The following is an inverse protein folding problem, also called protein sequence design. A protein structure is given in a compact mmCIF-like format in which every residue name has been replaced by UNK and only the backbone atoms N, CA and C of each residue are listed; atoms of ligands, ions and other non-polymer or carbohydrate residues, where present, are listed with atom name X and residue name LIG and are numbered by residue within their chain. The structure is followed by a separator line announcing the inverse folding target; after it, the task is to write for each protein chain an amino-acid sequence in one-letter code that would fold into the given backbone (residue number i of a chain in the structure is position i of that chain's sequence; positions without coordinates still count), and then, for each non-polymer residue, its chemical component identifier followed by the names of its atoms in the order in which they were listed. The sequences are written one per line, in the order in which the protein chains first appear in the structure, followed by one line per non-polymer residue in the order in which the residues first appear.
data_IF_515556678726
#
_entry.id   IF_515556678726
#
_cell.length_a   1.000
_cell.length_b   1.000
_cell.length_c   1.000
_cell.angle_alpha   90.00
_cell.angle_beta   90.00
_cell.angle_gamma   90.00
#
_symmetry.space_group_name_H-M   'P 1'
#
loop_
_entity.id
_entity.type
_entity.pdbx_description
1 polymer ?
#
# COMPACT_ATOMS: atom_id res chain seq x y z
N UNK A 1 -72.57 34.03 17.92
CA UNK A 1 -70.83 33.92 17.50
C UNK A 1 -70.66 32.21 16.33
N UNK A 2 -70.54 32.57 15.36
CA UNK A 2 -70.36 33.18 14.16
C UNK A 2 -71.04 32.69 13.36
N UNK A 3 -71.65 33.68 12.11
CA UNK A 3 -71.46 34.38 10.75
C UNK A 3 -70.49 33.08 9.69
N UNK A 4 -71.92 32.99 8.54
CA UNK A 4 -71.76 33.14 7.25
C UNK A 4 -70.31 32.72 6.82
N UNK A 5 -70.00 31.49 5.60
CA UNK A 5 -70.39 32.63 4.25
C UNK A 5 -69.99 31.46 3.01
N UNK A 6 -70.40 31.71 1.91
CA UNK A 6 -70.20 30.90 0.49
C UNK A 6 -68.61 30.93 -0.08
N UNK A 7 -68.13 29.77 -0.84
CA UNK A 7 -67.10 29.91 -1.79
C UNK A 7 -66.97 30.35 -2.69
N UNK A 8 -65.47 30.62 -3.09
CA UNK A 8 -65.24 30.25 -4.75
C UNK A 8 -64.35 29.12 -4.29
N UNK A 9 -64.07 28.32 -5.87
CA UNK A 9 -63.17 28.33 -6.82
C UNK A 9 -61.64 28.57 -6.95
N UNK A 10 -60.61 27.91 -7.18
CA UNK A 10 -59.27 28.19 -7.90
C UNK A 10 -58.27 27.12 -7.95
N UNK A 11 -58.23 26.27 -8.96
CA UNK A 11 -56.78 26.05 -10.27
C UNK A 11 -55.83 25.42 -9.57
N UNK A 12 -55.47 24.10 -9.61
CA UNK A 12 -54.76 23.40 -10.26
C UNK A 12 -53.29 24.41 -10.43
N UNK A 13 -52.34 24.25 -9.43
CA UNK A 13 -50.52 24.02 -9.91
C UNK A 13 -50.32 22.49 -9.40
N UNK A 14 -49.46 21.74 -10.52
CA UNK A 14 -48.86 20.98 -9.76
C UNK A 14 -47.28 21.02 -9.73
N UNK A 15 -46.91 21.09 -8.51
CA UNK A 15 -45.48 21.16 -8.25
C UNK A 15 -45.85 19.89 -7.39
N UNK A 16 -44.80 18.40 -8.51
CA UNK A 16 -44.62 17.59 -8.56
C UNK A 16 -43.22 17.41 -7.31
N UNK A 17 -43.43 17.17 -5.99
CA UNK A 17 -41.55 17.45 -5.55
C UNK A 17 -41.23 16.44 -5.87
N UNK A 18 -39.72 16.55 -6.18
CA UNK A 18 -39.16 15.22 -6.57
C UNK A 18 -39.05 14.16 -4.84
N UNK A 19 -38.86 12.95 -5.27
CA UNK A 19 -38.90 11.94 -4.30
C UNK A 19 -37.08 12.85 -3.59
N UNK A 20 -37.24 12.58 -2.11
CA UNK A 20 -35.97 12.90 -1.52
C UNK A 20 -34.56 12.11 -2.15
N UNK A 21 -33.77 13.10 -3.12
CA UNK A 21 -32.63 11.89 -3.02
C UNK A 21 -31.95 11.69 -1.97
N UNK A 22 -32.25 10.63 -1.34
CA UNK A 22 -31.08 9.72 0.17
C UNK A 22 -29.99 10.11 -0.59
N UNK A 23 -28.66 10.88 -0.87
CA UNK A 23 -27.57 10.87 -0.82
C UNK A 23 -27.63 9.85 -0.09
N UNK A 24 -26.33 8.83 -0.54
CA UNK A 24 -25.87 7.64 0.71
C UNK A 24 -25.10 8.61 1.53
N UNK A 25 -25.18 8.50 2.55
CA UNK A 25 -24.64 9.15 3.91
C UNK A 25 -22.70 8.44 3.67
N UNK A 26 -21.51 9.09 3.08
CA UNK A 26 -20.45 8.02 2.57
C UNK A 26 -19.58 8.34 3.95
N UNK A 27 -20.17 7.53 5.05
CA UNK A 27 -19.60 7.11 6.41
C UNK A 27 -18.03 6.44 5.62
N UNK A 28 -16.82 7.36 5.43
CA UNK A 28 -15.60 7.07 5.78
C UNK A 28 -15.44 6.88 7.21
N UNK A 29 -15.61 5.81 7.65
CA UNK A 29 -15.25 5.29 9.28
C UNK A 29 -14.05 4.43 8.83
N UNK A 30 -12.72 4.83 8.74
CA UNK A 30 -11.55 4.32 8.93
C UNK A 30 -12.07 2.46 9.32
N UNK A 31 -11.99 1.49 8.80
CA UNK A 31 -12.25 0.34 9.59
C UNK A 31 -11.21 0.28 10.54
N UNK A 32 -12.35 -0.60 11.09
CA UNK A 32 -12.01 -1.00 12.81
C UNK A 32 -10.84 -1.79 12.24
N UNK A 33 -9.22 -1.64 13.67
CA UNK A 33 -8.16 -2.28 13.80
C UNK A 33 -8.19 -3.91 13.15
N UNK A 34 -8.74 -4.21 13.30
CA UNK A 34 -9.44 -6.32 13.29
C UNK A 34 -9.49 -6.10 11.97
N UNK A 35 -10.48 -5.68 11.09
CA UNK A 35 -11.04 -5.46 9.72
C UNK A 35 -9.61 -4.85 9.05
N UNK A 36 -8.76 -3.84 9.14
CA UNK A 36 -7.87 -3.73 8.44
C UNK A 36 -6.57 -4.17 8.46
N UNK A 37 -6.19 -5.39 9.76
CA UNK A 37 -5.88 -6.43 9.80
C UNK A 37 -5.96 -7.46 8.83
N UNK A 38 -7.17 -7.75 8.70
CA UNK A 38 -7.57 -8.93 7.84
C UNK A 38 -7.82 -8.89 6.35
N UNK A 39 -7.59 -7.25 6.67
CA UNK A 39 -7.60 -6.63 5.10
C UNK A 39 -5.62 -6.78 4.51
N UNK A 40 -5.30 -6.87 5.50
CA UNK A 40 -3.79 -6.79 4.97
C UNK A 40 -3.72 -8.07 4.79
N UNK A 41 -3.85 -9.09 5.75
CA UNK A 41 -3.28 -10.16 5.51
C UNK A 41 -4.19 -11.21 3.85
N UNK A 42 -5.45 -10.54 3.98
CA UNK A 42 -5.80 -11.17 3.03
C UNK A 42 -5.08 -10.28 1.71
N UNK A 43 -5.14 -9.05 1.84
CA UNK A 43 -3.35 -8.70 0.80
C UNK A 43 -2.63 -9.30 0.95
N UNK A 44 -1.75 -10.16 1.96
CA UNK A 44 -0.02 -10.52 1.64
C UNK A 44 0.72 -9.36 1.97
N UNK A 45 -0.29 -8.29 2.68
CA UNK A 45 0.64 -7.26 3.25
C UNK A 45 1.09 -7.33 4.53
N UNK A 46 2.12 -8.24 4.74
CA UNK A 46 2.50 -9.14 5.98
C UNK A 46 3.08 -7.83 6.85
N UNK A 47 4.10 -7.54 6.71
CA UNK A 47 4.85 -6.13 7.74
C UNK A 47 3.49 -4.93 8.42
N UNK A 48 2.26 -5.01 7.24
CA UNK A 48 1.54 -4.28 7.98
C UNK A 48 0.69 -4.57 8.67
N UNK A 49 0.47 -5.95 8.58
CA UNK A 49 -0.20 -6.98 9.60
C UNK A 49 0.21 -7.13 11.08
N UNK A 50 1.08 -7.12 10.65
CA UNK A 50 2.24 -7.06 11.65
C UNK A 50 2.01 -6.10 12.62
N UNK A 51 2.45 -4.63 11.84
CA UNK A 51 1.73 -3.35 12.60
C UNK A 51 0.36 -3.20 13.38
N UNK A 52 -0.27 -3.74 13.11
CA UNK A 52 -1.76 -3.74 12.93
C UNK A 52 -1.51 -4.53 13.63
N UNK A 53 -1.25 -5.72 14.39
CA UNK A 53 -0.92 -6.84 15.23
C UNK A 53 -0.53 -5.90 16.63
N UNK A 54 0.80 -5.25 16.60
CA UNK A 54 1.34 -4.97 17.80
C UNK A 54 -0.11 -3.59 18.20
N UNK A 55 -0.65 -2.42 17.30
CA UNK A 55 -1.53 -1.74 17.99
C UNK A 55 -3.04 -2.41 18.35
N UNK A 56 -3.12 -3.80 18.30
CA UNK A 56 -3.72 -4.77 19.31
C UNK A 56 -3.08 -5.14 19.92
N UNK A 57 -2.00 -5.05 20.53
CA UNK A 57 -1.51 -5.80 21.69
C UNK A 57 -1.30 -6.93 21.19
N UNK A 58 -1.11 -7.59 20.22
CA UNK A 58 -0.91 -8.94 20.09
C UNK A 58 -0.02 -9.26 19.08
N UNK A 59 1.26 -8.88 20.11
CA UNK A 59 2.74 -8.99 19.78
C UNK A 59 3.36 -10.34 19.41
N UNK A 60 2.77 -11.57 20.09
CA UNK A 60 3.31 -13.24 19.47
C UNK A 60 2.84 -13.09 18.35
N UNK A 61 1.38 -12.48 17.58
CA UNK A 61 1.01 -12.82 16.42
C UNK A 61 1.70 -11.91 15.75
N UNK A 62 2.14 -10.43 16.13
CA UNK A 62 3.21 -9.64 15.25
C UNK A 62 4.54 -9.97 14.83
N UNK A 63 4.87 -10.73 16.03
CA UNK A 63 6.46 -12.03 15.77
C UNK A 63 6.17 -12.95 14.98
N UNK A 64 5.41 -13.84 15.14
CA UNK A 64 4.89 -14.80 14.03
C UNK A 64 5.11 -14.25 12.57
N UNK A 65 4.22 -13.69 12.05
CA UNK A 65 3.94 -12.73 10.90
C UNK A 65 5.35 -12.25 10.13
N UNK A 66 6.22 -11.80 11.26
CA UNK A 66 7.51 -11.03 10.50
C UNK A 66 8.86 -12.28 10.17
N UNK A 67 8.57 -12.93 11.24
CA UNK A 67 9.34 -14.32 10.91
C UNK A 67 9.01 -15.20 9.83
N UNK A 68 7.51 -14.84 9.29
CA UNK A 68 7.34 -15.63 7.91
C UNK A 68 7.36 -14.79 6.65
N UNK A 69 7.67 -13.37 6.92
CA UNK A 69 8.04 -12.40 5.93
C UNK A 69 9.75 -12.61 6.09
N UNK A 70 10.00 -12.76 6.90
CA UNK A 70 12.17 -13.15 6.90
C UNK A 70 11.80 -14.21 5.87
N UNK A 71 11.24 -15.14 6.58
CA UNK A 71 11.62 -16.53 5.52
C UNK A 71 10.98 -16.59 3.98
N UNK A 72 10.06 -15.52 3.90
CA UNK A 72 10.05 -15.59 2.54
C UNK A 72 11.13 -14.60 1.71
N UNK A 73 11.33 -13.61 2.29
CA UNK A 73 12.54 -12.55 1.58
C UNK A 73 13.70 -13.37 1.37
N UNK A 74 14.12 -14.41 2.27
CA UNK A 74 15.24 -15.14 1.86
C UNK A 74 14.78 -16.30 1.10
N UNK A 75 14.00 -17.05 0.87
CA UNK A 75 13.42 -17.60 0.02
C UNK A 75 13.77 -17.68 -1.43
N UNK A 76 13.68 -18.61 -2.39
CA UNK A 76 14.26 -18.36 -3.84
C UNK A 76 12.81 -17.82 -4.23
N UNK A 77 13.26 -16.19 -5.22
CA UNK A 77 12.45 -15.45 -5.61
C UNK A 77 11.76 -16.47 -6.91
N UNK A 78 10.72 -16.27 -7.27
CA UNK A 78 9.64 -16.39 -8.30
C UNK A 78 9.94 -15.94 -9.96
N UNK A 79 10.70 -14.70 -9.46
CA UNK A 79 11.77 -13.86 -10.71
C UNK A 79 12.34 -12.98 -9.87
N UNK A 80 13.09 -12.86 -10.82
CA UNK A 80 14.48 -11.82 -10.90
C UNK A 80 14.55 -10.47 -11.41
N UNK A 81 14.30 -9.59 -11.74
CA UNK A 81 14.16 -8.74 -12.45
C UNK A 81 15.63 -7.80 -12.20
N UNK A 82 16.34 -7.10 -13.46
CA UNK A 82 17.30 -6.22 -13.03
C UNK A 82 16.90 -4.65 -13.22
N UNK A 83 16.82 -4.36 -12.20
CA UNK A 83 15.81 -3.11 -11.84
C UNK A 83 16.10 -1.65 -11.59
N UNK A 84 16.30 -0.82 -12.75
CA UNK A 84 17.00 0.85 -12.86
C UNK A 84 17.98 0.28 -14.00
N UNK A 85 17.70 1.15 -15.37
CA UNK A 85 18.37 1.21 -16.32
C UNK A 85 19.65 2.69 -16.74
N UNK A 86 19.84 2.74 -15.57
CA UNK A 86 20.44 4.57 -16.03
C UNK A 86 21.08 4.92 -14.16
N UNK A 87 22.26 4.25 -14.14
CA UNK A 87 22.99 4.54 -12.86
C UNK A 87 24.09 3.50 -12.72
N UNK A 88 24.92 3.74 -11.92
CA UNK A 88 26.14 2.78 -11.23
C UNK A 88 25.44 2.26 -10.54
N UNK A 89 24.34 2.07 -9.56
CA UNK A 89 23.81 0.91 -8.69
C UNK A 89 23.02 0.15 -9.53
N UNK A 90 23.28 -0.92 -8.79
CA UNK A 90 22.85 -2.49 -9.31
C UNK A 90 21.96 -2.57 -8.32
N UNK A 91 20.72 -2.93 -8.68
CA UNK A 91 19.59 -3.15 -8.37
C UNK A 91 18.70 -4.02 -9.02
N UNK A 92 17.84 -5.03 -7.72
CA UNK A 92 17.21 -6.06 -8.66
C UNK A 92 15.19 -5.67 -8.23
N UNK A 93 14.68 -6.05 -8.62
CA UNK A 93 13.38 -6.40 -8.26
C UNK A 93 13.01 -8.13 -7.97
N UNK A 94 13.12 -8.52 -6.96
CA UNK A 94 12.87 -9.96 -6.90
C UNK A 94 11.13 -9.80 -6.79
N UNK A 95 10.84 -10.98 -7.44
CA UNK A 95 9.21 -11.17 -6.84
C UNK A 95 8.97 -12.75 -6.19
N UNK A 96 8.45 -12.61 -5.01
CA UNK A 96 7.72 -14.03 -4.84
C UNK A 96 6.73 -14.13 -4.75
N UNK A 97 5.79 -15.33 -4.35
CA UNK A 97 4.83 -16.36 -4.48
C UNK A 97 3.65 -14.58 -3.61
N UNK A 98 2.40 -15.31 -4.24
CA UNK A 98 1.56 -14.21 -3.80
C UNK A 98 1.53 -12.56 -4.31
N UNK A 99 2.67 -12.72 -5.48
CA UNK A 99 3.06 -11.00 -5.79
C UNK A 99 3.65 -10.45 -5.07
N UNK A 100 4.60 -11.27 -3.65
CA UNK A 100 5.09 -10.11 -3.41
C UNK A 100 6.50 -9.72 -3.76
N UNK A 101 7.03 -8.20 -3.64
CA UNK A 101 8.46 -7.71 -4.28
C UNK A 101 8.67 -7.43 -3.05
N UNK A 102 10.18 -7.66 -3.49
CA UNK A 102 11.89 -6.95 -2.84
C UNK A 102 12.24 -6.23 -3.58
N UNK A 103 13.43 -4.92 -2.95
CA UNK A 103 13.75 -4.62 -3.57
C UNK A 103 15.06 -4.48 -3.33
N UNK A 104 16.10 -5.48 -3.88
CA UNK A 104 17.26 -5.89 -4.11
C UNK A 104 18.85 -5.06 -4.74
N UNK A 105 19.15 -4.76 -3.60
CA UNK A 105 20.42 -3.66 -3.40
C UNK A 105 21.75 -4.62 -3.36
N UNK A 106 22.61 -4.60 -4.53
CA UNK A 106 24.20 -5.29 -4.67
C UNK A 106 24.99 -4.38 -3.55
N UNK A 107 25.24 -5.00 -2.69
CA UNK A 107 26.50 -4.54 -1.55
C UNK A 107 27.93 -3.47 -2.35
N UNK A 108 28.29 -2.44 -2.41
CA UNK A 108 29.04 -1.86 -2.92
C UNK A 108 28.92 -1.30 -4.24
N UNK A 109 27.41 -1.42 -5.23
CA UNK A 109 27.04 -1.42 -5.96
C UNK A 109 27.09 0.64 -6.33
N UNK A 110 26.70 1.38 -4.92
CA UNK A 110 27.12 2.36 -4.69
C UNK A 110 27.87 3.31 -3.66
N UNK A 111 28.98 4.25 -3.90
CA UNK A 111 29.63 5.11 -3.40
C UNK A 111 28.83 6.12 -3.49
N UNK A 112 28.39 6.46 -2.15
CA UNK A 112 28.80 6.66 -0.66
C UNK A 112 27.71 5.96 0.45
N UNK A 113 26.67 5.27 -0.35
CA UNK A 113 25.42 4.82 0.60
C UNK A 113 25.42 3.46 0.73
N UNK A 114 26.56 2.90 1.69
CA UNK A 114 26.76 1.67 2.26
C UNK A 114 24.98 0.90 2.31
N UNK A 115 25.35 -0.77 2.11
CA UNK A 115 24.05 -0.90 2.55
C UNK A 115 23.56 -1.42 3.93
N UNK A 116 24.87 -1.04 4.80
CA UNK A 116 25.10 -1.07 6.50
C UNK A 116 23.67 -0.07 7.11
N UNK A 117 23.50 1.14 6.29
CA UNK A 117 23.43 2.30 6.64
C UNK A 117 21.73 2.34 6.48
N UNK A 118 21.32 1.44 5.28
CA UNK A 118 19.93 0.54 4.92
C UNK A 118 19.32 -0.31 6.00
N UNK A 119 20.64 -1.25 6.89
CA UNK A 119 20.14 -2.22 7.80
C UNK A 119 20.24 -1.40 8.78
N UNK A 120 20.80 -0.32 9.34
CA UNK A 120 20.89 0.40 10.58
C UNK A 120 19.38 1.22 10.55
N UNK A 121 19.44 1.93 9.79
CA UNK A 121 18.19 2.52 9.78
C UNK A 121 17.21 1.86 9.93
N UNK A 122 16.55 0.62 9.55
CA UNK A 122 15.98 -0.34 9.73
C UNK A 122 15.78 -0.84 11.61
N UNK A 123 16.88 -1.24 11.84
CA UNK A 123 17.46 -1.64 12.83
C UNK A 123 16.90 -0.37 13.92
N UNK A 124 17.23 0.62 13.94
CA UNK A 124 16.86 2.00 14.61
C UNK A 124 15.69 2.04 14.95
N UNK A 125 14.79 1.82 13.64
CA UNK A 125 12.95 2.29 13.61
C UNK A 125 12.41 1.25 14.18
N UNK A 126 12.70 -0.54 14.11
CA UNK A 126 12.43 -1.40 14.92
C UNK A 126 12.58 -1.13 16.62
N UNK A 127 13.47 -0.91 16.99
CA UNK A 127 14.19 -1.15 18.21
C UNK A 127 13.45 0.30 18.66
N UNK A 128 13.22 1.37 18.35
CA UNK A 128 12.33 2.91 18.59
C UNK A 128 10.77 2.16 18.30
N UNK A 129 10.79 1.08 18.01
CA UNK A 129 8.60 0.46 16.95
C UNK A 129 7.93 2.00 16.64
N UNK A 130 8.77 2.73 15.75
CA UNK A 130 8.58 3.34 14.79
C UNK A 130 7.60 3.01 13.78
N UNK A 131 7.90 1.70 12.92
CA UNK A 131 7.63 1.49 12.45
C UNK A 131 7.03 2.22 10.88
N UNK A 132 7.89 3.03 10.44
CA UNK A 132 8.35 3.46 9.43
C UNK A 132 8.78 2.88 8.24
N UNK A 133 9.53 1.92 8.31
CA UNK A 133 10.61 1.40 7.48
C UNK A 133 10.18 0.30 7.17
N UNK A 134 10.57 -0.54 5.75
CA UNK A 134 10.12 -1.95 5.26
C UNK A 134 11.21 -2.50 5.87
N UNK A 135 10.94 -3.59 6.36
CA UNK A 135 12.12 -4.52 6.77
C UNK A 135 12.91 -4.90 5.72
N UNK A 136 14.38 -4.79 6.33
CA UNK A 136 15.36 -4.83 5.41
C UNK A 136 16.69 -6.01 6.16
N UNK A 137 16.95 -6.59 5.38
CA UNK A 137 17.33 -7.46 5.47
C UNK A 137 19.23 -8.12 4.59
N UNK A 138 19.87 -8.45 5.37
CA UNK A 138 21.16 -9.29 4.36
C UNK A 138 20.29 -10.56 3.52
N UNK A 139 20.53 -10.29 2.24
CA UNK A 139 20.72 -11.72 1.64
C UNK A 139 21.79 -11.42 0.41
N UNK A 140 21.34 -12.75 0.04
CA UNK A 140 22.77 -13.60 -1.13
C UNK A 140 21.42 -13.68 -2.12
N UNK A 141 21.86 -13.35 -3.43
CA UNK A 141 20.77 -13.58 -4.49
C UNK A 141 21.85 -14.09 -5.51
N UNK A 142 21.35 -15.70 -6.09
CA UNK A 142 21.75 -15.71 -7.12
C UNK A 142 21.74 -14.96 -8.51
N UNK A 143 22.16 -14.88 -8.91
CA UNK A 143 21.84 -14.10 -10.87
C UNK A 143 21.33 -15.46 -11.55
N UNK A 144 20.72 -15.08 -12.94
CA UNK A 144 20.41 -15.85 -13.82
C UNK A 144 21.89 -15.72 -14.63
N UNK A 145 22.70 -15.80 -14.46
CA UNK A 145 24.37 -16.19 -14.90
C UNK A 145 24.78 -17.20 -13.82
N UNK A 146 24.12 -17.67 -12.94
CA UNK A 146 24.36 -18.10 -12.07
C UNK A 146 25.67 -17.91 -10.80
N UNK A 147 26.10 -16.23 -11.05
CA UNK A 147 26.82 -15.48 -9.82
C UNK A 147 25.89 -15.53 -8.65
N UNK A 148 26.65 -15.29 -7.45
CA UNK A 148 25.75 -15.19 -6.43
C UNK A 148 26.71 -13.69 -5.73
N UNK A 149 25.79 -12.52 -5.67
CA UNK A 149 25.83 -11.48 -5.26
C UNK A 149 25.18 -11.02 -3.49
N UNK A 150 26.05 -10.67 -2.54
CA UNK A 150 25.48 -10.53 -1.52
C UNK A 150 24.84 -9.04 -1.83
N UNK A 151 23.90 -8.65 -0.92
CA UNK A 151 23.33 -7.36 -0.72
C UNK A 151 22.04 -7.36 0.01
N UNK A 152 21.52 -6.16 0.12
CA UNK A 152 20.26 -5.97 0.95
C UNK A 152 18.84 -6.45 0.59
N UNK A 153 17.95 -6.95 0.79
CA UNK A 153 16.33 -6.84 0.31
C UNK A 153 15.55 -5.70 1.33
N UNK A 154 14.94 -5.18 0.83
CA UNK A 154 14.20 -4.36 1.22
C UNK A 154 12.37 -4.70 0.81
N UNK A 155 11.59 -4.86 1.81
CA UNK A 155 10.37 -4.95 1.61
C UNK A 155 9.42 -4.29 0.51
N UNK A 156 8.37 -4.65 -0.26
CA UNK A 156 7.72 -3.43 -0.68
C UNK A 156 6.49 -3.88 -0.57
N UNK A 157 5.44 -2.91 -0.30
CA UNK A 157 3.99 -3.36 0.29
C UNK A 157 3.65 -3.11 -0.98
N UNK A 158 3.43 -2.75 -1.75
CA UNK A 158 3.04 -2.21 -3.12
C UNK A 158 3.83 -2.86 -4.19
N UNK A 159 3.53 -2.39 -5.69
CA UNK A 159 4.40 -2.53 -6.73
C UNK A 159 5.54 -1.61 -6.60
N UNK A 160 6.74 -2.16 -6.89
CA UNK A 160 7.86 -1.15 -6.99
C UNK A 160 7.50 -0.21 -7.71
N UNK A 161 6.56 -0.28 -8.76
CA UNK A 161 6.74 0.48 -9.85
C UNK A 161 5.19 1.27 -10.00
N UNK A 162 4.79 1.28 -8.12
CA UNK A 162 3.67 2.55 -8.42
C UNK A 162 3.79 3.90 -8.48
N UNK A 163 5.33 4.58 -8.28
CA UNK A 163 5.62 5.31 -8.75
C UNK A 163 5.87 6.11 -10.44
N UNK A 164 6.40 4.43 -10.74
CA UNK A 164 6.20 4.80 -12.08
C UNK A 164 4.85 5.17 -13.03
N UNK A 165 4.52 3.92 -12.86
CA UNK A 165 2.34 4.22 -12.46
C UNK A 165 1.99 5.50 -12.37
N UNK A 166 2.12 6.02 -11.68
CA UNK A 166 1.80 7.13 -11.05
C UNK A 166 2.28 8.56 -11.66
N UNK A 167 3.71 8.28 -12.70
CA UNK A 167 4.44 9.14 -13.22
C UNK A 167 4.81 10.13 -12.20
N UNK A 168 5.60 9.91 -11.39
CA UNK A 168 6.20 10.41 -10.13
C UNK A 168 7.24 10.60 -10.88
N UNK A 169 7.93 11.67 -11.22
CA UNK A 169 9.44 11.87 -11.66
C UNK A 169 10.18 12.61 -10.94
N UNK A 170 9.72 13.28 -9.72
CA UNK A 170 9.98 13.67 -8.10
C UNK A 170 9.79 13.25 -6.58
N UNK A 171 10.33 13.43 -6.02
CA UNK A 171 10.37 13.39 -4.25
C UNK A 171 9.07 14.30 -4.22
N UNK A 172 8.45 15.28 -4.90
CA UNK A 172 7.49 16.51 -4.10
C UNK A 172 6.19 16.47 -4.30
N UNK A 173 5.63 14.87 -4.65
CA UNK A 173 4.51 14.15 -3.92
C UNK A 173 4.80 13.33 -3.14
N UNK A 174 5.19 13.64 -1.59
CA UNK A 174 4.95 12.60 -0.76
C UNK A 174 3.50 11.83 -0.94
N UNK A 175 2.81 12.70 -0.66
CA UNK A 175 1.10 12.11 -0.04
C UNK A 175 0.81 11.16 -0.70
N UNK A 176 1.22 11.17 -2.63
CA UNK A 176 0.60 9.84 -3.10
C UNK A 176 1.82 8.91 -3.25
N UNK A 177 2.82 8.93 -2.45
CA UNK A 177 3.61 7.33 -2.23
C UNK A 177 3.64 7.42 -0.65
N UNK A 178 2.73 8.34 0.16
CA UNK A 178 2.67 7.37 1.78
C UNK A 178 0.85 7.01 1.84
N UNK A 179 1.52 5.87 1.52
CA UNK A 179 0.10 5.02 2.33
C UNK A 179 -1.03 5.72 1.85
N UNK A 180 -1.51 5.59 0.40
CA UNK A 180 -2.60 5.90 -0.33
C UNK A 180 -3.28 4.54 -0.06
N UNK A 181 -3.94 3.93 0.84
CA UNK A 181 -4.70 2.75 0.31
C UNK A 181 -5.84 3.21 -0.48
N UNK A 182 -5.66 2.33 -1.40
CA UNK A 182 -6.40 2.45 -2.80
C UNK A 182 -8.03 2.74 -2.17
N UNK A 183 -8.61 3.72 -2.07
CA UNK A 183 -10.37 3.56 -2.16
C UNK A 183 -10.72 2.95 -4.03
N UNK A 184 -11.23 1.58 -2.96
CA UNK A 184 -11.88 1.06 -4.50
C UNK A 184 -12.66 1.88 -5.26
N UNK A 185 -12.27 2.77 -6.44
CA UNK A 185 -13.15 3.35 -7.77
C UNK A 185 -13.02 2.46 -8.38
N UNK A 186 -14.28 2.38 -8.52
CA UNK A 186 -14.84 1.58 -9.73
C UNK A 186 -14.54 2.30 -10.97
N UNK A 187 -13.31 1.50 -12.22
CA UNK A 187 -13.07 1.99 -13.50
C UNK A 187 -14.69 3.15 -13.95
N UNK A 188 -14.72 4.17 -13.84
CA UNK A 188 -15.54 5.09 -15.03
C UNK A 188 -15.29 4.79 -16.17
N UNK A 189 -15.80 3.69 -16.97
CA UNK A 189 -15.87 3.55 -18.45
C UNK A 189 -17.00 4.54 -19.02
N UNK A 190 -16.13 5.44 -19.26
CA UNK A 190 -16.77 6.95 -19.91
C UNK A 190 -16.62 6.40 -21.57
N UNK A 191 -18.40 6.20 -21.82
CA UNK A 191 -19.07 5.85 -22.86
C UNK A 191 -18.98 7.22 -23.73
N UNK A 192 -17.81 6.79 -25.13
CA UNK A 192 -17.52 7.81 -25.74
C UNK A 192 -18.83 7.84 -26.86
N UNK A 193 -20.10 8.72 -26.59
CA UNK A 193 -21.10 8.49 -27.54
C UNK A 193 -21.41 10.08 -28.41
N UNK A 194 -20.99 9.67 -29.69
CA UNK A 194 -21.09 10.77 -30.87
C UNK A 194 -20.07 12.00 -31.21
#
# INVERSE_FOLDING_TARGET
MHTAALAPLLVSLGLTACPDSQTPAFTTELPGNQEQLALYLGEHRLQEAAWECIKLEQYDRADSILVDLERLLHSEPVNTERWGYKGIMTNYLLTFDHSIQGFFKVAGSDSPCPIRNELAAYAIDDLLRIHLLPITLIRDLTLPDSSTVSGVIKYFVNTARTAENLELKSAEKPDLLIFSIPSSGTPTVTSVTG
#
